data_IF_979208569859
#
_entry.id   IF_979208569859
#
_cell.length_a   1.000
_cell.length_b   1.000
_cell.length_c   1.000
_cell.angle_alpha   90.00
_cell.angle_beta   90.00
_cell.angle_gamma   90.00
#
_symmetry.space_group_name_H-M   'P 1'
#
loop_
_entity.id
_entity.type
_entity.pdbx_description
1 polymer ?
#
# COMPACT_ATOMS: atom_id res chain seq x y z
N UNK A 1 -11.50 -0.08 -14.50
CA UNK A 1 -10.61 -0.96 -13.79
C UNK A 1 -10.07 0.23 -13.22
N UNK A 2 -9.79 0.17 -11.73
CA UNK A 2 -9.71 0.60 -10.88
C UNK A 2 -7.81 0.80 -10.33
N UNK A 3 -7.99 2.04 -10.25
CA UNK A 3 -6.32 2.13 -9.76
C UNK A 3 -6.61 2.86 -8.51
N UNK A 4 -5.05 2.65 -7.82
CA UNK A 4 -5.23 3.19 -6.47
C UNK A 4 -4.44 3.98 -5.42
N UNK A 5 -4.49 4.39 -4.54
CA UNK A 5 -2.85 5.84 -4.05
C UNK A 5 -2.86 4.92 -2.87
N UNK A 6 -1.69 4.45 -2.64
CA UNK A 6 -1.16 4.52 -0.95
C UNK A 6 -0.27 5.17 -0.41
N UNK A 7 -0.13 5.67 1.48
CA UNK A 7 0.59 6.13 1.77
C UNK A 7 1.33 5.63 2.23
N UNK A 8 2.25 5.43 2.57
CA UNK A 8 3.24 5.28 3.70
C UNK A 8 4.97 6.00 3.77
N UNK A 9 5.01 5.88 4.98
CA UNK A 9 6.25 6.94 5.61
C UNK A 9 7.43 5.59 5.88
N UNK A 10 8.61 5.96 4.76
CA UNK A 10 9.75 5.24 4.47
C UNK A 10 10.39 4.62 5.84
N UNK A 11 9.74 5.50 6.72
CA UNK A 11 10.34 4.95 8.17
C UNK A 11 9.89 3.95 9.19
N UNK A 12 8.21 4.02 8.66
CA UNK A 12 7.14 3.44 9.67
C UNK A 12 6.89 2.00 9.16
N UNK A 13 6.62 1.74 8.36
CA UNK A 13 5.68 0.95 7.69
C UNK A 13 6.01 -0.55 6.52
N UNK A 14 6.17 0.32 5.54
CA UNK A 14 6.04 -0.55 4.46
C UNK A 14 7.21 -0.08 3.15
N UNK A 15 8.46 0.38 3.69
CA UNK A 15 9.19 1.04 2.86
C UNK A 15 9.69 0.26 1.89
N UNK A 16 9.50 0.78 0.47
CA UNK A 16 10.12 -0.13 -0.86
C UNK A 16 10.67 -1.20 -0.87
N UNK A 17 11.97 -1.47 0.24
CA UNK A 17 12.99 -2.31 0.53
C UNK A 17 12.27 -3.88 0.63
N UNK A 18 11.61 -3.67 0.97
CA UNK A 18 10.80 -4.96 2.15
C UNK A 18 9.79 -5.43 0.93
N UNK A 19 9.32 -5.00 -0.06
CA UNK A 19 8.33 -5.37 -1.11
C UNK A 19 8.95 -6.10 -2.22
N UNK A 20 9.13 -7.47 -2.24
CA UNK A 20 9.76 -7.76 -3.39
C UNK A 20 8.43 -8.31 -3.96
N UNK A 21 8.89 -8.72 -5.78
CA UNK A 21 8.36 -9.26 -6.99
C UNK A 21 7.78 -10.48 -6.68
N UNK A 22 8.17 -11.09 -5.46
CA UNK A 22 7.88 -12.89 -5.32
C UNK A 22 7.64 -13.03 -3.99
N UNK A 23 7.71 -12.10 -2.98
CA UNK A 23 7.48 -12.45 -1.46
C UNK A 23 5.85 -12.23 -1.59
N UNK A 24 5.67 -13.59 -0.24
CA UNK A 24 4.46 -14.18 0.11
C UNK A 24 3.57 -12.59 0.06
N UNK A 25 3.87 -11.73 0.30
CA UNK A 25 3.25 -10.37 0.41
C UNK A 25 3.43 -9.97 2.01
N UNK A 26 3.52 -8.22 2.22
CA UNK A 26 3.11 -7.93 3.71
C UNK A 26 1.95 -7.39 4.18
N UNK A 27 1.42 -7.57 4.92
CA UNK A 27 0.47 -6.77 5.09
C UNK A 27 0.16 -5.20 5.59
N UNK A 28 -0.52 -4.73 4.75
CA UNK A 28 -0.71 -3.14 4.64
C UNK A 28 -1.50 -2.94 5.91
N UNK A 29 -1.15 -2.67 7.29
CA UNK A 29 -2.07 -2.40 8.61
C UNK A 29 -1.92 -0.93 8.88
N UNK A 30 -2.77 -1.08 10.06
CA UNK A 30 -2.45 0.44 10.97
C UNK A 30 -3.70 1.22 10.16
N UNK A 31 -4.08 0.89 9.51
CA UNK A 31 -5.53 1.87 8.53
C UNK A 31 -6.51 2.02 9.41
N UNK A 32 -6.55 3.56 10.48
CA UNK A 32 -7.62 3.39 11.06
C UNK A 32 -8.48 4.52 10.52
N UNK A 33 -8.38 4.89 9.01
CA UNK A 33 -9.52 5.42 8.25
C UNK A 33 -10.85 4.73 7.67
N UNK A 34 -12.04 5.45 7.86
CA UNK A 34 -13.57 4.29 7.68
C UNK A 34 -13.39 4.53 6.43
N UNK A 35 -13.16 6.04 5.39
CA UNK A 35 -13.31 5.83 4.14
C UNK A 35 -12.13 4.87 3.38
N UNK A 36 -10.92 5.13 4.15
CA UNK A 36 -10.04 4.34 3.37
C UNK A 36 -10.12 2.85 3.74
N UNK A 37 -10.64 2.11 4.85
CA UNK A 37 -10.88 0.84 4.92
C UNK A 37 -12.09 0.84 4.50
N UNK A 38 -12.99 1.26 4.33
CA UNK A 38 -14.16 0.71 3.10
C UNK A 38 -13.78 0.86 1.47
N UNK A 39 -12.85 1.83 1.56
CA UNK A 39 -12.16 1.24 -0.23
C UNK A 39 -11.23 -0.27 -0.10
N UNK A 40 -10.90 -0.08 0.91
CA UNK A 40 -9.53 -1.67 0.90
C UNK A 40 -11.16 -3.31 0.87
N UNK A 41 -12.01 -2.61 1.71
CA UNK A 41 -13.09 -4.04 1.56
C UNK A 41 -13.51 -3.97 0.42
N UNK A 42 -14.21 -3.22 -0.56
CA UNK A 42 -14.86 -2.71 -1.83
C UNK A 42 -13.53 -3.62 -2.96
N UNK A 43 -12.41 -3.85 -2.70
CA UNK A 43 -10.83 -4.93 -3.57
C UNK A 43 -11.13 -6.08 -3.96
N UNK A 44 -11.83 -6.49 -5.15
CA UNK A 44 -12.03 -7.62 -5.02
C UNK A 44 -10.49 -8.27 -6.20
N UNK A 45 -9.98 -7.83 -6.01
CA UNK A 45 -8.58 -7.89 -6.97
C UNK A 45 -8.04 -6.60 -8.34
N UNK A 46 -6.58 -7.08 -8.42
CA UNK A 46 -6.07 -6.57 -9.88
C UNK A 46 -5.41 -4.98 -9.64
N UNK A 47 -4.50 -5.24 -9.55
CA UNK A 47 -2.89 -3.68 -9.47
C UNK A 47 -3.31 -2.82 -8.92
N UNK A 48 -2.71 -2.25 -7.78
CA UNK A 48 -3.17 -1.36 -6.99
C UNK A 48 -1.46 -1.22 -5.83
N UNK A 49 -0.75 -0.03 -7.24
CA UNK A 49 -0.50 1.00 -5.70
C UNK A 49 0.98 1.55 -5.73
N UNK A 50 1.33 2.71 -6.30
CA UNK A 50 2.30 3.56 -5.97
C UNK A 50 2.45 4.15 -4.21
N UNK A 51 3.35 4.19 -3.91
CA UNK A 51 4.12 4.70 -2.52
C UNK A 51 4.07 5.73 -2.86
N UNK A 52 3.73 6.71 -1.58
CA UNK A 52 3.68 8.55 -1.59
C UNK A 52 4.42 8.66 -0.11
N UNK A 53 5.63 8.47 0.07
CA UNK A 53 6.80 9.00 1.10
C UNK A 53 6.52 10.96 1.38
N UNK A 54 6.55 11.47 2.17
CA UNK A 54 6.40 12.92 2.31
C UNK A 54 7.89 13.58 2.48
N UNK A 55 8.55 12.60 3.01
CA UNK A 55 9.88 12.64 3.86
C UNK A 55 11.07 13.44 2.71
N UNK A 56 10.89 12.75 1.56
CA UNK A 56 11.54 13.60 0.22
C UNK A 56 10.52 13.82 -0.89
N UNK A 57 9.50 13.83 -1.38
CA UNK A 57 8.95 14.23 -2.47
C UNK A 57 8.95 13.15 -3.61
N UNK A 58 9.91 11.62 -3.17
CA UNK A 58 9.43 10.47 -4.01
C UNK A 58 8.40 9.49 -4.01
N UNK A 59 7.97 9.00 -5.04
CA UNK A 59 7.21 8.22 -5.58
C UNK A 59 8.35 6.82 -5.68
N UNK A 60 7.59 5.89 -5.36
CA UNK A 60 8.07 4.65 -4.85
C UNK A 60 7.11 3.27 -5.55
N UNK A 61 7.90 2.22 -6.20
CA UNK A 61 7.49 1.04 -6.23
C UNK A 61 5.57 0.71 -6.37
N UNK A 62 5.57 0.40 -7.57
CA UNK A 62 3.97 -0.43 -7.55
C UNK A 62 4.15 -1.49 -7.07
N UNK A 63 2.71 -1.46 -6.11
CA UNK A 63 2.86 -2.88 -5.47
C UNK A 63 1.50 -3.74 -6.22
N UNK A 64 1.36 -4.90 -5.58
CA UNK A 64 -0.12 -5.58 -6.23
C UNK A 64 -0.22 -6.05 -4.44
N UNK A 65 -1.92 -5.96 -4.74
CA UNK A 65 -2.52 -6.78 -3.75
C UNK A 65 -2.59 -8.94 -4.04
N UNK A 66 -1.86 -9.05 -2.97
CA UNK A 66 -1.54 -10.49 -3.05
C UNK A 66 -2.60 -11.68 -2.11
N UNK A 67 -3.05 -10.38 -0.95
CA UNK A 67 -4.26 -11.24 -0.09
C UNK A 67 -5.39 -10.10 -0.12
N UNK A 68 -6.85 -10.58 -0.41
CA UNK A 68 -7.88 -9.51 0.14
C UNK A 68 -8.08 -9.08 1.17
N UNK A 69 -9.09 -8.25 1.54
CA UNK A 69 -8.89 -7.80 2.66
C UNK A 69 -9.03 -8.78 4.10
N UNK A 70 -8.48 -8.89 5.40
CA UNK A 70 -8.43 -9.38 6.17
C UNK A 70 -8.28 -8.68 7.42
N UNK A 71 -8.34 -9.38 8.76
CA UNK A 71 -8.57 -8.59 10.25
C UNK A 71 -7.17 -7.96 10.29
N UNK A 72 -6.83 -6.79 10.83
CA UNK A 72 -5.52 -5.99 11.09
C UNK A 72 -5.43 -6.83 12.45
N UNK A 73 -4.00 -7.77 13.05
CA UNK A 73 -4.18 -8.25 14.42
C UNK A 73 -3.72 -7.19 14.87
N UNK A 74 -3.07 -6.08 14.80
CA UNK A 74 -2.70 -4.90 15.80
C UNK A 74 -3.79 -3.98 15.65
N UNK A 75 -5.07 -4.38 15.88
CA UNK A 75 -6.45 -3.80 15.78
C UNK A 75 -6.97 -4.39 16.94
N UNK A 76 -6.84 -3.88 18.10
CA UNK A 76 -7.60 -4.37 19.58
C UNK A 76 -8.96 -4.04 19.20
N UNK A 77 -9.38 -3.17 18.50
CA UNK A 77 -11.15 -3.03 18.30
C UNK A 77 -12.06 -4.08 17.21
N UNK A 78 -10.95 -4.87 16.65
CA UNK A 78 -11.14 -5.45 15.83
C UNK A 78 -12.03 -4.73 14.34
N UNK A 79 -12.04 -3.74 14.84
CA UNK A 79 -13.15 -2.72 13.13
C UNK A 79 -12.27 -2.91 12.14
N UNK A 80 -10.96 -2.35 12.31
CA UNK A 80 -10.56 -2.50 10.86
C UNK A 80 -9.41 -3.86 10.75
N UNK A 81 -8.83 -3.82 8.96
CA UNK A 81 -8.43 -4.76 8.33
C UNK A 81 -7.22 -4.81 7.57
N UNK A 82 -6.62 -5.24 7.23
CA UNK A 82 -5.28 -4.95 6.35
C UNK A 82 -5.54 -5.70 4.63
N UNK A 83 -4.79 -5.30 3.81
CA UNK A 83 -4.44 -6.06 2.68
C UNK A 83 -2.81 -6.84 2.73
N UNK A 84 -3.05 -7.49 2.28
CA UNK A 84 -1.38 -8.34 1.77
C UNK A 84 -0.75 -7.50 -0.01
N UNK A 85 0.08 -7.32 0.57
CA UNK A 85 0.80 -6.38 -0.89
C UNK A 85 2.42 -6.96 -1.46
N UNK A 86 2.44 -6.81 -2.22
CA UNK A 86 3.74 -7.77 -3.20
C UNK A 86 4.50 -6.84 -3.71
N UNK A 87 5.55 -6.41 -4.01
CA UNK A 87 6.34 -5.55 -5.14
C UNK A 87 5.92 -6.19 -6.83
N UNK A 88 6.50 -5.06 -7.79
CA UNK A 88 5.82 -5.26 -8.63
C UNK A 88 7.68 -4.79 -9.53
N UNK A 89 7.87 -6.01 -10.37
CA UNK A 89 9.35 -5.77 -10.96
C UNK A 89 8.97 -4.59 -12.19
N UNK A 90 10.14 -4.33 -12.02
CA UNK A 90 10.33 -3.10 -13.97
C UNK A 90 10.10 -1.80 -14.08
N UNK A 91 9.40 -1.33 -12.61
CA UNK A 91 8.34 -0.30 -12.37
C UNK A 91 9.97 0.74 -11.92
N UNK A 92 9.65 1.65 -13.33
CA UNK A 92 10.43 3.19 -12.88
C UNK A 92 10.45 3.83 -12.10
N UNK A 93 11.17 4.86 -11.36
CA UNK A 93 11.47 5.58 -10.66
C UNK A 93 10.75 7.00 -10.71
N UNK A 94 9.79 7.40 -10.54
CA UNK A 94 9.03 8.67 -10.94
C UNK A 94 9.56 9.91 -9.63
N UNK A 95 10.26 10.84 -9.88
CA UNK A 95 10.41 12.21 -9.11
C UNK A 95 8.71 13.08 -8.87
N UNK A 96 8.27 13.34 -8.26
CA UNK A 96 7.01 14.18 -8.48
C UNK A 96 7.95 15.61 -8.37
N UNK A 97 7.53 16.70 -9.42
CA UNK A 97 7.75 18.02 -9.40
C UNK A 97 6.35 18.34 -9.21
N UNK A 98 6.18 19.55 -8.37
CA UNK A 98 5.29 20.30 -8.13
C UNK A 98 5.68 21.32 -9.79
N UNK A 99 4.60 21.49 -10.48
CA UNK A 99 4.53 22.91 -11.39
C UNK A 99 4.17 24.25 -10.36
N UNK A 100 4.66 25.01 -10.02
CA UNK A 100 3.81 26.15 -9.46
C UNK A 100 3.25 26.71 -10.83
#
# INVERSE_FOLDING_TARGET
>A
MNYWLMKSEPEKGHGGNKLKPEAKGEGWGGVRNYQASNNMKKKGERRSLFFFSLVKKKIFLGVKIVKKYHPDPTDKSKRFGMVSVAGVKGLAKIKLTSHK
#
